data_IF_841024691235
#
_entry.id   IF_841024691235
#
_cell.length_a   1.000
_cell.length_b   1.000
_cell.length_c   1.000
_cell.angle_alpha   90.00
_cell.angle_beta   90.00
_cell.angle_gamma   90.00
#
_symmetry.space_group_name_H-M   'P 1'
#
loop_
_entity.id
_entity.type
_entity.pdbx_description
1 polymer ?
#
# COMPACT_ATOMS: atom_id res chain seq x y z
N UNK A 1 -21.13 -36.78 25.49
CA UNK A 1 -20.18 -36.65 24.47
C UNK A 1 -20.03 -35.25 24.64
N UNK A 2 -19.06 -34.44 24.99
CA UNK A 2 -18.87 -33.23 24.89
C UNK A 2 -17.74 -32.53 23.39
N UNK A 3 -18.40 -32.23 22.50
CA UNK A 3 -17.45 -31.91 21.16
C UNK A 3 -16.99 -30.66 21.97
N UNK A 4 -15.53 -30.94 22.41
CA UNK A 4 -14.57 -29.74 23.02
C UNK A 4 -14.26 -28.89 21.57
N UNK A 5 -14.93 -27.79 21.44
CA UNK A 5 -14.51 -26.66 20.59
C UNK A 5 -12.88 -26.69 21.12
N UNK A 6 -11.92 -27.32 20.56
CA UNK A 6 -10.38 -26.35 20.70
C UNK A 6 -10.31 -24.88 20.00
N UNK A 7 -10.58 -24.13 21.21
CA UNK A 7 -10.12 -22.62 20.78
C UNK A 7 -9.10 -22.74 20.72
N UNK A 8 -8.23 -22.43 19.34
CA UNK A 8 -6.94 -22.54 18.83
C UNK A 8 -7.06 -20.85 19.67
N UNK A 9 -6.35 -20.68 20.52
CA UNK A 9 -6.22 -19.57 20.57
C UNK A 9 -5.07 -19.30 20.10
N UNK A 10 -5.31 -18.37 18.81
CA UNK A 10 -3.54 -17.92 18.08
C UNK A 10 -3.07 -17.50 18.73
N UNK A 11 -2.07 -17.33 20.10
CA UNK A 11 -1.21 -16.94 20.49
C UNK A 11 0.34 -16.05 19.82
N UNK A 12 0.26 -16.55 18.47
CA UNK A 12 1.70 -16.42 17.76
C UNK A 12 1.18 -15.38 16.63
N UNK A 13 0.95 -14.11 17.21
CA UNK A 13 0.69 -12.52 16.48
C UNK A 13 2.15 -11.72 17.03
N UNK A 14 2.45 -11.97 17.71
CA UNK A 14 4.10 -11.19 18.55
C UNK A 14 5.01 -11.48 17.90
N UNK A 15 4.88 -12.47 17.18
CA UNK A 15 6.31 -12.81 16.07
C UNK A 15 6.31 -11.39 15.27
N UNK A 16 8.26 -10.75 15.05
CA UNK A 16 8.05 -9.23 14.10
C UNK A 16 8.16 -10.01 12.50
N UNK A 17 7.56 -8.83 12.19
CA UNK A 17 7.14 -9.15 10.72
C UNK A 17 9.01 -9.14 10.13
N UNK A 18 9.39 -10.47 9.66
CA UNK A 18 10.36 -10.02 8.80
C UNK A 18 10.74 -9.10 6.78
N UNK A 19 11.75 -8.82 6.59
CA UNK A 19 11.29 -7.95 5.19
C UNK A 19 11.12 -8.59 4.38
N UNK A 20 11.69 -9.97 3.90
CA UNK A 20 10.64 -10.82 2.92
C UNK A 20 9.44 -11.24 3.17
N UNK A 21 8.85 -11.00 4.34
CA UNK A 21 7.41 -11.37 4.50
C UNK A 21 6.15 -10.17 4.41
N UNK A 22 7.34 -9.17 4.95
CA UNK A 22 6.91 -7.71 4.31
C UNK A 22 6.69 -7.92 2.52
N UNK A 23 7.95 -8.13 1.99
CA UNK A 23 7.42 -7.96 0.58
C UNK A 23 6.47 -9.01 -0.10
N UNK A 24 5.88 -9.94 0.51
CA UNK A 24 5.17 -10.94 0.22
C UNK A 24 3.79 -10.66 0.41
N UNK A 25 3.55 -10.22 1.70
CA UNK A 25 2.47 -9.08 1.99
C UNK A 25 1.82 -8.14 1.02
N UNK A 26 3.04 -7.27 0.67
CA UNK A 26 2.23 -6.05 -0.20
C UNK A 26 1.98 -6.71 -1.79
N UNK A 27 3.21 -7.56 -1.84
CA UNK A 27 2.90 -8.40 -3.44
C UNK A 27 1.82 -9.11 -3.81
N UNK A 28 0.93 -9.49 -2.43
CA UNK A 28 0.10 -10.22 -2.41
C UNK A 28 -1.41 -9.29 -2.40
N UNK A 29 -1.19 -7.96 -1.72
CA UNK A 29 -2.65 -7.28 -1.03
C UNK A 29 -2.35 -6.17 -2.61
N UNK A 30 -1.79 -6.18 -3.82
CA UNK A 30 -1.29 -5.50 -4.94
C UNK A 30 -2.01 -6.52 -6.05
N UNK A 31 -2.01 -7.95 -6.25
CA UNK A 31 -2.13 -8.78 -6.86
C UNK A 31 -1.41 -8.83 -7.85
N UNK A 32 0.40 -8.31 -7.48
CA UNK A 32 1.43 -8.48 -8.42
C UNK A 32 2.04 -10.01 -8.96
N UNK A 33 1.91 -10.16 -10.11
CA UNK A 33 1.92 -11.48 -11.11
C UNK A 33 3.61 -11.31 -11.66
N UNK A 34 4.75 -11.24 -11.02
CA UNK A 34 5.95 -11.66 -11.37
C UNK A 34 6.75 -12.84 -11.55
N UNK A 35 7.50 -12.88 -12.56
CA UNK A 35 8.48 -14.19 -12.73
C UNK A 35 10.08 -13.84 -12.81
N UNK A 36 10.15 -12.02 -13.04
CA UNK A 36 11.34 -11.78 -13.15
C UNK A 36 12.50 -11.51 -11.68
N UNK A 37 13.54 -12.32 -11.77
CA UNK A 37 14.60 -12.39 -11.08
C UNK A 37 15.74 -11.12 -10.97
N UNK A 38 15.74 -11.02 -11.98
CA UNK A 38 16.71 -10.23 -12.67
C UNK A 38 17.38 -9.11 -11.40
N UNK A 39 16.28 -8.46 -10.96
CA UNK A 39 16.75 -7.42 -9.69
C UNK A 39 17.45 -8.04 -8.16
N UNK A 40 17.54 -9.79 -8.09
CA UNK A 40 17.75 -9.97 -7.07
C UNK A 40 19.97 -10.08 -7.26
N UNK A 41 20.05 -10.28 -8.02
CA UNK A 41 21.34 -10.66 -8.62
C UNK A 41 22.69 -9.83 -8.12
N UNK A 42 21.59 -8.59 -7.98
CA UNK A 42 22.61 -6.93 -7.39
C UNK A 42 22.71 -7.09 -5.61
N UNK A 43 22.24 -8.31 -5.51
CA UNK A 43 22.89 -8.15 -3.64
C UNK A 43 23.76 -9.79 -3.12
N UNK A 44 24.57 -9.29 -2.62
CA UNK A 44 25.16 -10.30 -2.33
C UNK A 44 24.72 -11.26 -1.52
N UNK A 45 23.51 -11.34 -0.85
CA UNK A 45 22.83 -12.34 -0.11
C UNK A 45 21.54 -12.88 -0.90
N UNK A 46 21.50 -12.93 -2.03
CA UNK A 46 20.52 -13.48 -3.16
C UNK A 46 19.96 -14.88 -2.77
N UNK A 47 21.12 -15.80 -1.96
CA UNK A 47 20.73 -16.70 -1.92
C UNK A 47 20.12 -17.12 0.04
N UNK A 48 20.11 -16.14 0.76
CA UNK A 48 19.22 -16.19 1.66
C UNK A 48 17.72 -15.78 1.78
N UNK A 49 17.38 -15.81 0.63
CA UNK A 49 15.91 -15.08 0.24
C UNK A 49 15.28 -16.59 -0.55
N UNK A 50 13.81 -16.91 0.22
CA UNK A 50 13.76 -17.62 0.02
C UNK A 50 12.75 -17.50 -1.18
N UNK A 51 12.85 -18.64 -2.11
CA UNK A 51 12.00 -18.93 -3.36
C UNK A 51 10.76 -18.13 -3.74
N UNK A 52 9.73 -18.56 -2.48
CA UNK A 52 8.71 -17.91 -2.60
C UNK A 52 8.48 -16.44 -2.24
N UNK A 53 9.57 -16.00 -1.63
CA UNK A 53 9.70 -14.43 -1.49
C UNK A 53 10.52 -13.87 -2.52
N UNK A 54 11.67 -14.51 -3.28
CA UNK A 54 12.28 -14.30 -4.59
C UNK A 54 11.25 -13.07 -5.57
N UNK A 55 10.01 -13.14 -5.70
CA UNK A 55 9.58 -12.73 -7.03
C UNK A 55 9.20 -11.20 -6.82
N UNK A 56 8.38 -11.41 -5.26
CA UNK A 56 7.77 -9.96 -4.51
C UNK A 56 9.14 -9.19 -4.21
N UNK A 57 10.11 -9.78 -4.03
CA UNK A 57 11.34 -8.65 -3.89
C UNK A 57 12.13 -8.40 -4.94
N UNK A 58 11.64 -9.26 -5.95
CA UNK A 58 12.39 -8.53 -7.24
C UNK A 58 11.69 -7.62 -7.19
N UNK A 59 10.22 -7.55 -7.46
CA UNK A 59 9.30 -6.31 -8.03
C UNK A 59 9.32 -5.46 -6.91
N UNK A 60 9.91 -5.37 -6.10
CA UNK A 60 9.75 -3.97 -5.04
C UNK A 60 11.05 -3.53 -5.24
N UNK A 61 12.48 -4.11 -5.77
CA UNK A 61 13.55 -3.35 -6.30
C UNK A 61 13.26 -2.72 -6.92
N UNK A 62 12.58 -3.13 -8.15
CA UNK A 62 12.49 -2.47 -9.43
C UNK A 62 11.65 -1.70 -9.19
N UNK A 63 10.55 -1.90 -8.28
CA UNK A 63 9.63 -0.48 -8.09
C UNK A 63 10.08 0.70 -6.84
N UNK A 64 11.30 0.51 -6.47
CA UNK A 64 12.61 0.90 -5.79
C UNK A 64 11.89 1.25 -3.64
N UNK A 65 10.98 0.38 -3.69
CA UNK A 65 10.16 0.65 -2.77
C UNK A 65 10.92 -0.48 -1.85
N UNK A 66 11.50 -1.04 -1.58
CA UNK A 66 12.74 -1.31 -1.04
C UNK A 66 14.33 -1.69 -1.92
N UNK A 67 14.98 -0.75 -0.60
CA UNK A 67 16.43 -0.91 -0.82
C UNK A 67 17.32 -1.62 -0.32
N UNK A 68 18.28 -1.89 -1.11
CA UNK A 68 19.30 -2.44 0.08
C UNK A 68 20.06 -1.71 0.56
N UNK A 69 20.88 -2.22 1.85
CA UNK A 69 21.98 -1.46 2.51
C UNK A 69 23.06 -1.24 1.49
N UNK A 70 24.01 -0.17 1.93
CA UNK A 70 25.41 0.16 1.41
C UNK A 70 26.56 -1.02 1.06
N UNK A 71 26.00 -1.51 2.03
CA UNK A 71 27.02 -2.69 1.87
C UNK A 71 26.35 -3.64 0.47
N UNK A 72 25.69 -3.88 0.40
CA UNK A 72 25.13 -4.59 -1.15
C UNK A 72 24.45 -5.97 -1.21
N UNK A 73 23.79 -5.66 0.77
CA UNK A 73 23.20 -6.66 1.47
C UNK A 73 21.38 -6.03 1.17
N UNK A 74 20.65 -7.07 1.28
CA UNK A 74 19.30 -6.73 1.53
C UNK A 74 18.51 -7.47 2.96
N UNK A 75 19.17 -8.54 3.44
CA UNK A 75 19.17 -8.83 5.02
C UNK A 75 17.48 -9.38 4.81
N UNK A 76 17.49 -10.51 4.11
CA UNK A 76 16.08 -10.93 3.99
C UNK A 76 14.92 -11.04 5.65
N UNK A 77 15.61 -12.04 6.54
CA UNK A 77 15.27 -12.10 7.70
C UNK A 77 15.31 -11.36 8.84
N UNK A 78 15.83 -9.85 8.33
CA UNK A 78 15.52 -8.75 9.14
C UNK A 78 14.78 -8.60 10.11
N UNK A 79 14.29 -8.36 10.98
CA UNK A 79 12.68 -7.66 11.46
C UNK A 79 12.42 -6.12 11.31
N UNK A 80 11.20 -6.01 10.71
CA UNK A 80 11.21 -4.89 10.29
C UNK A 80 10.56 -4.27 12.22
N UNK A 81 10.57 -2.79 12.36
CA UNK A 81 9.75 -1.87 12.96
C UNK A 81 8.18 -1.95 12.44
N UNK A 82 7.57 -1.53 12.80
CA UNK A 82 6.11 -1.04 12.53
C UNK A 82 6.18 -0.11 11.47
N UNK A 83 6.76 1.41 12.12
CA UNK A 83 7.05 2.47 11.35
C UNK A 83 7.70 1.97 9.99
N UNK A 84 8.44 1.00 9.32
CA UNK A 84 8.99 1.07 8.62
C UNK A 84 8.05 0.33 7.72
N UNK A 85 7.35 -0.84 8.19
CA UNK A 85 6.34 -1.15 7.31
C UNK A 85 5.65 -0.76 6.86
N UNK A 86 4.66 0.02 7.65
CA UNK A 86 3.91 0.74 7.00
C UNK A 86 4.57 2.35 6.13
N UNK A 87 5.26 2.48 6.24
CA UNK A 87 5.96 3.76 5.52
C UNK A 87 6.45 2.88 4.06
N UNK A 88 6.79 1.72 3.75
CA UNK A 88 6.63 0.88 2.61
C UNK A 88 5.48 0.63 1.97
N UNK A 89 4.35 0.15 2.94
CA UNK A 89 3.17 -0.26 2.23
C UNK A 89 2.22 1.08 1.79
N UNK A 90 2.50 2.16 1.95
CA UNK A 90 2.21 3.31 2.12
C UNK A 90 2.35 4.23 0.63
N UNK A 91 3.92 4.08 0.24
CA UNK A 91 4.32 4.32 -0.82
C UNK A 91 3.90 2.98 -1.98
N UNK A 92 3.74 2.12 -1.70
CA UNK A 92 3.64 1.28 -2.51
C UNK A 92 1.81 1.42 -2.80
N UNK A 93 1.09 1.75 -1.89
CA UNK A 93 -0.03 1.93 -2.61
C UNK A 93 -0.59 3.10 -3.35
N UNK A 94 0.66 4.41 -2.83
CA UNK A 94 1.12 5.53 -3.91
C UNK A 94 1.11 5.05 -5.41
N UNK A 95 1.77 4.10 -5.57
CA UNK A 95 1.92 3.69 -6.94
C UNK A 95 1.11 3.48 -7.60
N UNK A 96 -0.12 2.50 -6.60
CA UNK A 96 -1.38 2.02 -7.49
C UNK A 96 -2.50 2.92 -7.75
N UNK A 97 -2.72 4.27 -7.04
CA UNK A 97 -3.45 4.82 -6.75
C UNK A 97 -3.09 6.77 -6.74
N UNK A 98 -2.64 6.93 -7.74
CA UNK A 98 -2.18 8.16 -8.54
C UNK A 98 -3.14 9.37 -7.63
N UNK A 99 -4.75 8.66 -7.44
CA UNK A 99 -5.90 9.87 -7.23
C UNK A 99 -6.94 8.65 -6.43
N UNK A 100 -6.54 8.22 -4.67
CA UNK A 100 -7.89 8.67 -4.06
C UNK A 100 -7.84 10.07 -3.68
N UNK A 101 -8.10 11.22 -4.85
CA UNK A 101 -9.13 12.15 -4.99
C UNK A 101 -10.01 11.85 -3.79
N UNK A 102 -10.38 12.98 -2.93
CA UNK A 102 -11.82 12.59 -2.50
C UNK A 102 -12.70 12.93 -3.18
N UNK A 103 -13.50 11.76 -3.82
CA UNK A 103 -14.78 12.47 -4.19
C UNK A 103 -15.25 13.35 -3.65
N UNK A 104 -15.45 14.74 -3.71
CA UNK A 104 -15.60 15.74 -3.29
C UNK A 104 -16.96 15.43 -2.86
N UNK A 105 -17.17 15.35 -1.66
CA UNK A 105 -18.47 15.61 -0.39
C UNK A 105 -18.14 16.99 -0.19
N UNK A 106 -18.22 17.82 -0.75
CA UNK A 106 -18.20 19.49 -0.43
C UNK A 106 -19.26 19.38 0.35
N UNK A 107 -18.49 19.89 1.74
CA UNK A 107 -19.09 20.20 2.76
C UNK A 107 -21.02 20.51 2.95
N UNK A 108 -21.78 19.15 2.54
CA UNK A 108 -22.99 19.56 3.13
C UNK A 108 -23.95 19.40 4.85
N UNK A 109 -23.22 20.66 5.20
CA UNK A 109 -23.68 20.92 6.29
C UNK A 109 -24.52 22.63 6.08
N UNK A 110 -26.13 22.13 6.14
CA UNK A 110 -27.14 23.02 6.16
C UNK A 110 -27.19 23.92 5.12
N UNK A 111 -27.94 24.33 4.37
CA UNK A 111 -29.18 25.30 3.59
C UNK A 111 -29.82 26.09 4.59
N UNK A 112 -29.49 27.63 4.26
CA UNK A 112 -30.59 28.29 4.83
C UNK A 112 -31.61 28.30 3.64
N UNK A 113 -32.92 27.97 4.44
CA UNK A 113 -33.83 28.30 3.33
C UNK A 113 -34.26 29.47 2.70
N UNK A 114 -33.79 30.45 2.88
CA UNK A 114 -34.49 32.25 2.21
C UNK A 114 -32.60 32.41 1.94
N UNK A 115 -32.28 32.81 0.89
CA UNK A 115 -31.23 33.73 0.31
C UNK A 115 -32.50 34.12 -0.71
N UNK A 116 -33.71 35.36 -0.32
CA UNK A 116 -34.98 36.25 -1.15
C UNK A 116 -33.86 37.12 -2.80
N UNK A 117 -35.17 36.65 -3.42
CA UNK A 117 -35.44 37.78 -4.75
C UNK A 117 -34.26 38.87 -4.46
N UNK A 118 -32.99 39.52 -4.95
CA UNK A 118 -32.84 40.38 -5.24
C UNK A 118 -31.44 40.52 -6.01
N UNK A 119 -31.45 40.15 -7.10
CA UNK A 119 -30.72 40.94 -8.07
C UNK A 119 -31.55 41.20 -9.52
N UNK A 120 -32.76 41.67 -9.91
CA UNK A 120 -32.71 41.60 -11.27
C UNK A 120 -31.46 42.05 -12.45
N UNK A 121 -31.25 40.92 -13.06
CA UNK A 121 -30.48 41.70 -14.09
C UNK A 121 -31.55 40.73 -15.71
N UNK A 122 -31.47 42.12 -15.98
CA UNK A 122 -32.14 42.59 -17.39
C UNK A 122 -31.90 41.88 -18.54
N UNK A 123 -32.95 40.98 -19.08
CA UNK A 123 -32.12 40.20 -20.83
C UNK A 123 -32.01 41.08 -21.58
N UNK A 124 -31.18 41.80 -22.04
CA UNK A 124 -30.97 42.52 -23.57
C UNK A 124 -30.67 41.30 -24.26
N UNK A 125 -31.92 40.66 -25.22
CA UNK A 125 -31.00 40.33 -26.41
C UNK A 125 -31.17 41.47 -27.74
N UNK A 126 -29.59 41.74 -28.25
CA UNK A 126 -30.02 42.51 -29.51
C UNK A 126 -30.46 41.59 -30.26
N UNK A 127 -31.47 42.59 -31.22
CA UNK A 127 -32.34 41.85 -32.50
C UNK A 127 -30.85 42.21 -33.41
N UNK A 128 -30.69 40.59 -34.32
CA UNK A 128 -30.08 40.66 -35.63
C UNK A 128 -30.99 39.56 -36.40
#
# INVERSE_FOLDING_TARGET
MAIGRKRHCVSGWRESITREELAVVIARLLYVENTDLSGLSVFVDSDQIASWSAPAVAWLVEKQLLKGYPDGTFRPKQSLTRAEAVTVLTRALALSQPALRCSRRRGHMVRPIIRLLSTGMRLSLPRM
#
